data_IF_107339286855
#
_entry.id   IF_107339286855
#
_cell.length_a   1.000
_cell.length_b   1.000
_cell.length_c   1.000
_cell.angle_alpha   90.00
_cell.angle_beta   90.00
_cell.angle_gamma   90.00
#
_symmetry.space_group_name_H-M   'P 1'
#
loop_
_entity.id
_entity.type
_entity.pdbx_description
1 polymer ?
#
# COMPACT_ATOMS: atom_id res chain seq x y z
N UNK A 1 -19.75 0.93 10.74
CA UNK A 1 -18.43 0.53 9.91
C UNK A 1 -17.46 -0.06 11.07
N UNK A 2 -16.84 -1.14 11.11
CA UNK A 2 -15.50 -1.18 11.99
C UNK A 2 -14.39 -1.42 11.11
N UNK A 3 -14.18 -0.08 11.57
CA UNK A 3 -12.34 -0.38 11.32
C UNK A 3 -11.60 -1.76 11.84
N UNK A 4 -11.25 -2.17 10.68
CA UNK A 4 -10.21 -3.53 10.85
C UNK A 4 -9.13 -3.42 11.95
N UNK A 5 -8.91 -3.27 13.30
CA UNK A 5 -7.43 -3.62 13.47
C UNK A 5 -6.15 -3.36 12.44
N UNK A 6 -5.73 -2.22 12.89
CA UNK A 6 -4.65 -1.31 12.36
C UNK A 6 -3.42 -2.85 11.98
N UNK A 7 -3.70 -3.56 10.58
CA UNK A 7 -2.25 -3.72 10.34
C UNK A 7 -1.12 -3.11 9.61
N UNK A 8 -0.15 -3.46 10.65
CA UNK A 8 0.76 -2.26 10.74
C UNK A 8 1.73 -2.68 9.44
N UNK A 9 2.08 -1.54 8.48
CA UNK A 9 2.84 -1.74 7.67
C UNK A 9 4.18 -2.37 7.88
N UNK A 10 4.77 -3.21 7.42
CA UNK A 10 6.09 -4.18 7.79
C UNK A 10 6.77 -4.27 7.12
N UNK A 11 7.03 -3.62 5.70
CA UNK A 11 7.88 -3.64 4.87
C UNK A 11 7.07 -2.92 3.35
N UNK A 12 7.52 -2.67 3.16
CA UNK A 12 8.16 -1.78 1.38
C UNK A 12 8.58 -2.34 0.74
N UNK A 13 8.19 -2.97 -1.00
CA UNK A 13 9.14 -3.70 -1.59
C UNK A 13 8.74 -3.25 -2.92
N UNK A 14 9.71 -2.80 -4.01
CA UNK A 14 9.85 -2.17 -5.14
C UNK A 14 10.43 -3.08 -6.40
N UNK A 15 9.55 -3.54 -7.59
CA UNK A 15 9.94 -4.15 -8.50
C UNK A 15 9.06 -3.91 -9.51
N UNK A 16 10.03 -4.04 -10.98
CA UNK A 16 9.51 -3.68 -12.01
C UNK A 16 7.86 -3.62 -12.26
N UNK A 17 8.38 -1.99 -11.86
CA UNK A 17 6.88 -0.47 -11.59
C UNK A 17 5.72 -1.38 -10.89
N UNK A 18 5.79 -2.17 -10.11
CA UNK A 18 4.78 -2.70 -9.17
C UNK A 18 5.73 -2.47 -7.81
N UNK A 19 4.36 -1.77 -6.83
CA UNK A 19 5.20 -1.35 -5.41
C UNK A 19 4.04 -2.96 -4.29
N UNK A 20 5.10 -3.87 -3.56
CA UNK A 20 4.49 -4.41 -2.72
C UNK A 20 4.11 -4.07 -1.24
N UNK A 21 3.66 -3.75 -0.27
CA UNK A 21 3.45 -3.48 0.66
C UNK A 21 2.69 -4.62 1.65
N UNK A 22 3.50 -4.77 2.69
CA UNK A 22 3.77 -6.11 3.54
C UNK A 22 3.06 -5.48 4.96
N UNK A 23 1.51 -6.14 5.03
CA UNK A 23 0.86 -5.78 6.28
C UNK A 23 0.84 -7.26 7.68
N UNK A 24 1.74 -7.39 8.00
CA UNK A 24 2.42 -8.68 8.72
C UNK A 24 2.50 -9.89 7.88
N UNK A 25 1.48 -10.75 7.81
CA UNK A 25 1.38 -11.62 6.91
C UNK A 25 0.57 -11.82 5.22
N UNK A 26 0.56 -10.20 5.26
CA UNK A 26 -0.45 -9.95 4.11
C UNK A 26 -0.10 -9.18 2.91
N UNK A 27 0.52 -9.52 2.13
CA UNK A 27 1.08 -8.91 1.19
C UNK A 27 -0.01 -8.57 -0.10
N UNK A 28 -0.10 -6.73 -0.30
CA UNK A 28 -0.60 -6.20 -1.31
C UNK A 28 0.04 -6.05 -2.52
N UNK A 29 -0.14 -5.79 -3.53
CA UNK A 29 0.61 -5.52 -4.83
C UNK A 29 0.01 -4.45 -5.25
N UNK A 30 0.47 -3.12 -5.67
CA UNK A 30 -0.12 -2.20 -6.49
C UNK A 30 0.81 -1.52 -7.28
N UNK A 31 0.60 -0.97 -8.37
CA UNK A 31 1.13 -0.19 -9.43
C UNK A 31 2.03 1.14 -8.77
N UNK A 32 3.35 1.30 -9.49
CA UNK A 32 3.89 2.46 -8.96
C UNK A 32 3.48 3.47 -8.92
N UNK A 33 2.35 3.63 -10.24
CA UNK A 33 1.81 5.34 -10.43
C UNK A 33 1.03 5.35 -9.18
N UNK A 34 -0.01 4.60 -8.94
CA UNK A 34 -1.08 4.39 -7.84
C UNK A 34 -0.38 4.75 -6.45
N UNK A 35 0.86 4.18 -6.69
CA UNK A 35 1.47 4.27 -4.98
C UNK A 35 1.92 5.45 -4.89
N UNK A 36 2.71 6.01 -5.58
CA UNK A 36 2.83 7.67 -5.73
C UNK A 36 1.59 8.34 -5.88
N UNK A 37 0.44 8.15 -6.28
CA UNK A 37 -0.98 9.11 -6.03
C UNK A 37 -1.26 8.57 -4.69
N UNK A 38 -1.26 7.49 -4.12
CA UNK A 38 -1.83 7.42 -2.36
C UNK A 38 -0.92 8.22 -1.52
N UNK A 39 0.57 7.79 -1.71
CA UNK A 39 1.55 8.66 -0.67
C UNK A 39 1.42 10.26 -0.95
N UNK A 40 0.72 10.43 -1.89
CA UNK A 40 0.86 12.25 -2.27
C UNK A 40 -0.02 12.54 -1.18
N UNK A 41 -1.46 11.69 -1.32
CA UNK A 41 -2.69 11.84 -0.75
C UNK A 41 -4.17 12.72 -1.94
N UNK A 42 -3.16 12.56 -3.11
CA UNK A 42 -4.00 12.48 -4.31
C UNK A 42 -5.05 11.98 -4.83
N UNK A 43 -5.47 11.02 -3.51
CA UNK A 43 -6.99 10.04 -3.84
C UNK A 43 -7.86 11.56 -3.45
N UNK A 44 -8.29 12.21 -4.02
CA UNK A 44 -9.65 12.76 -4.24
C UNK A 44 -10.92 11.55 -4.35
N UNK A 45 -11.20 11.21 -3.09
CA UNK A 45 -12.60 10.40 -3.11
C UNK A 45 -13.38 10.68 -4.51
#
# INVERSE_FOLDING_TARGET
MKYQENAKLTGIYISKGSVYLTYGKRIVRMEKTSFVSWLRGDCRE
#
